data_IF_373530249478
#
_entry.id   IF_373530249478
#
_cell.length_a   1.000
_cell.length_b   1.000
_cell.length_c   1.000
_cell.angle_alpha   90.00
_cell.angle_beta   90.00
_cell.angle_gamma   90.00
#
_symmetry.space_group_name_H-M   'P 1'
#
loop_
_entity.id
_entity.type
_entity.pdbx_description
1 polymer ?
#
# COMPACT_ATOMS: atom_id res chain seq x y z
N UNK A 1 -4.17 15.98 -21.59
CA UNK A 1 -4.35 14.80 -21.23
C UNK A 1 -3.30 15.02 -20.04
N UNK A 2 -3.34 14.30 -19.13
CA UNK A 2 -2.29 14.04 -17.84
C UNK A 2 -1.77 15.08 -16.43
N UNK A 3 -3.01 15.23 -15.82
CA UNK A 3 -3.24 15.55 -14.47
C UNK A 3 -3.40 14.91 -13.42
N UNK A 4 -3.82 14.01 -13.47
CA UNK A 4 -3.89 12.88 -12.10
C UNK A 4 -2.48 12.06 -12.67
N UNK A 5 -2.44 11.19 -13.72
CA UNK A 5 -0.42 11.18 -13.34
C UNK A 5 0.60 11.15 -12.92
N UNK A 6 0.75 12.76 -12.62
CA UNK A 6 1.66 13.38 -12.13
C UNK A 6 1.97 13.18 -10.38
N UNK A 7 0.74 12.99 -9.75
CA UNK A 7 0.44 12.31 -8.44
C UNK A 7 0.42 11.17 -8.38
N UNK A 8 0.70 9.75 -8.75
CA UNK A 8 0.40 8.93 -8.36
C UNK A 8 1.85 7.86 -8.20
N UNK A 9 2.33 7.19 -7.36
CA UNK A 9 3.08 5.97 -7.41
C UNK A 9 2.23 4.46 -8.00
N UNK A 10 2.78 3.52 -8.04
CA UNK A 10 2.21 2.17 -8.47
C UNK A 10 3.19 1.25 -7.87
N UNK A 11 2.65 0.16 -7.02
CA UNK A 11 3.19 -0.75 -6.00
C UNK A 11 2.58 -2.07 -6.68
N UNK A 12 3.47 -3.27 -6.67
CA UNK A 12 3.15 -4.32 -6.50
C UNK A 12 3.49 -4.87 -5.44
N UNK A 13 3.02 -5.69 -4.63
CA UNK A 13 2.95 -6.40 -3.80
C UNK A 13 2.64 -8.02 -3.57
N UNK A 14 3.76 -8.75 -3.16
CA UNK A 14 3.37 -10.36 -3.60
C UNK A 14 4.42 -10.91 -2.19
N UNK A 15 3.27 -11.74 -1.46
CA UNK A 15 3.18 -12.67 -0.33
C UNK A 15 2.85 -13.95 -1.18
N UNK A 16 4.04 -14.58 -0.79
CA UNK A 16 4.19 -16.09 -0.68
C UNK A 16 4.23 -17.08 0.37
N UNK A 17 4.04 -18.35 1.00
CA UNK A 17 4.67 -18.91 1.80
C UNK A 17 5.51 -19.74 1.41
N UNK A 18 6.72 -20.22 2.15
CA UNK A 18 7.99 -20.86 1.82
C UNK A 18 7.17 -22.28 1.86
N UNK A 19 6.73 -23.27 1.12
CA UNK A 19 6.41 -24.94 1.22
C UNK A 19 8.01 -25.38 1.44
N UNK A 20 7.96 -26.38 2.72
CA UNK A 20 9.43 -26.66 2.91
C UNK A 20 9.89 -28.11 2.34
N UNK A 21 8.75 -28.46 1.30
CA UNK A 21 8.80 -29.69 0.43
C UNK A 21 8.09 -30.32 1.04
N UNK A 22 7.44 -30.34 2.24
CA UNK A 22 6.93 -31.89 3.38
C UNK A 22 5.59 -31.55 3.15
N UNK A 23 4.95 -30.87 2.85
CA UNK A 23 3.19 -30.13 2.61
C UNK A 23 2.73 -29.78 3.86
N UNK A 24 3.79 -29.33 5.10
CA UNK A 24 3.90 -28.22 6.12
C UNK A 24 3.88 -27.01 5.90
N UNK A 25 2.80 -26.22 6.18
CA UNK A 25 3.49 -25.08 6.52
C UNK A 25 4.27 -24.72 7.56
N UNK A 26 5.43 -24.11 7.27
CA UNK A 26 6.64 -23.73 8.08
C UNK A 26 5.94 -22.52 8.96
N UNK A 27 5.27 -21.79 8.43
CA UNK A 27 4.25 -20.72 8.94
C UNK A 27 5.63 -19.38 8.14
N UNK A 28 6.68 -19.58 8.03
CA UNK A 28 7.43 -18.88 7.38
C UNK A 28 6.81 -18.27 5.89
N UNK A 29 6.91 -16.83 5.56
CA UNK A 29 6.54 -16.22 4.40
C UNK A 29 7.26 -15.16 3.98
N UNK A 30 7.17 -15.05 2.72
CA UNK A 30 8.25 -14.22 2.02
C UNK A 30 7.43 -13.28 1.60
N UNK A 31 7.81 -11.77 1.36
CA UNK A 31 7.01 -11.21 0.56
C UNK A 31 8.07 -10.44 -0.45
N UNK A 32 7.33 -9.72 -1.48
CA UNK A 32 8.41 -8.89 -2.33
C UNK A 32 7.26 -7.42 -3.22
N UNK A 33 8.16 -6.56 -2.89
CA UNK A 33 7.65 -5.31 -3.14
C UNK A 33 8.49 -4.58 -4.58
N UNK A 34 7.20 -4.19 -5.52
CA UNK A 34 8.25 -3.31 -6.58
C UNK A 34 7.56 -2.24 -6.97
N UNK A 35 8.06 -1.26 -7.04
CA UNK A 35 7.08 0.07 -7.50
C UNK A 35 8.01 0.03 -9.35
N UNK A 36 6.23 0.32 -9.83
CA UNK A 36 6.09 -0.36 -11.11
C UNK A 36 6.98 0.68 -12.20
N UNK A 37 6.86 2.14 -11.47
CA UNK A 37 7.75 2.96 -12.52
C UNK A 37 9.01 3.16 -12.71
N UNK A 38 10.00 2.71 -11.34
CA UNK A 38 11.42 2.74 -11.27
C UNK A 38 11.52 1.22 -11.47
N UNK A 39 10.66 0.19 -11.43
CA UNK A 39 11.25 -1.20 -11.33
C UNK A 39 11.77 -1.53 -10.34
N UNK A 40 12.77 -0.59 -9.36
CA UNK A 40 12.92 -1.17 -8.11
C UNK A 40 12.23 -1.93 -7.17
N UNK A 41 13.06 -3.19 -6.57
CA UNK A 41 12.02 -4.45 -6.11
C UNK A 41 12.85 -4.64 -4.75
N UNK A 42 12.27 -4.74 -3.54
CA UNK A 42 12.91 -5.22 -2.40
C UNK A 42 12.17 -6.64 -1.95
N UNK A 43 12.53 -7.46 -1.10
CA UNK A 43 12.39 -8.55 -0.31
C UNK A 43 12.51 -8.40 0.79
N UNK A 44 11.42 -8.73 1.66
CA UNK A 44 10.54 -8.89 2.73
C UNK A 44 10.06 -10.11 3.53
N UNK A 45 10.08 -10.05 4.95
CA UNK A 45 9.75 -11.09 5.92
C UNK A 45 8.93 -9.97 7.01
N UNK A 46 8.51 -8.94 6.92
CA UNK A 46 8.12 -8.06 8.19
C UNK A 46 6.92 -6.91 6.98
N UNK A 47 6.07 -6.90 7.47
CA UNK A 47 4.66 -5.95 6.72
C UNK A 47 5.24 -4.42 6.84
N UNK A 48 5.55 -4.07 8.04
CA UNK A 48 6.32 -2.65 7.96
C UNK A 48 7.47 -2.61 7.19
N UNK A 49 8.10 -3.32 6.53
CA UNK A 49 8.81 -2.64 5.68
C UNK A 49 8.06 -2.62 4.36
N UNK A 50 7.31 -2.69 4.38
CA UNK A 50 6.02 -2.14 3.21
C UNK A 50 6.14 -0.44 2.87
N UNK A 51 5.36 0.12 4.13
CA UNK A 51 5.78 1.36 4.78
C UNK A 51 6.97 1.71 4.64
N UNK A 52 7.65 1.39 5.62
CA UNK A 52 9.15 1.72 4.70
C UNK A 52 9.91 2.01 3.44
N UNK A 53 9.25 0.93 2.69
CA UNK A 53 9.65 0.91 0.78
C UNK A 53 8.69 2.33 0.47
N UNK A 54 7.36 2.30 0.50
CA UNK A 54 6.35 3.16 0.26
C UNK A 54 6.98 4.90 0.27
N UNK A 55 7.28 4.92 1.79
CA UNK A 55 7.44 6.76 2.19
C UNK A 55 8.30 7.17 1.19
N UNK A 56 9.03 6.88 0.28
CA UNK A 56 10.40 7.71 -0.14
C UNK A 56 9.20 8.44 -1.57
N UNK A 57 8.58 7.18 -1.97
CA UNK A 57 7.93 7.27 -3.02
C UNK A 57 6.49 8.27 -2.72
N UNK A 58 5.50 8.57 -1.54
CA UNK A 58 4.81 8.82 -1.33
C UNK A 58 5.04 10.40 -0.85
N UNK A 59 6.85 11.19 0.11
CA UNK A 59 7.17 12.05 0.00
C UNK A 59 6.78 13.23 -1.09
N UNK A 60 7.79 12.26 -2.32
CA UNK A 60 7.99 13.31 -3.61
C UNK A 60 6.57 13.53 -3.97
N UNK A 61 5.62 13.32 -3.55
CA UNK A 61 4.40 13.89 -4.03
C UNK A 61 3.42 14.58 -3.02
N UNK A 62 4.30 14.85 -2.19
CA UNK A 62 4.04 15.48 -0.73
C UNK A 62 2.68 15.36 -0.25
N UNK A 63 2.54 13.85 0.28
CA UNK A 63 1.74 12.73 1.19
C UNK A 63 2.81 12.88 2.43
N UNK A 64 2.10 13.43 3.32
CA UNK A 64 2.51 13.36 4.50
C UNK A 64 1.99 11.93 5.29
N UNK A 65 3.12 10.84 5.13
CA UNK A 65 2.87 9.56 5.57
C UNK A 65 2.07 9.00 6.43
N UNK A 66 2.41 9.90 7.48
CA UNK A 66 2.05 9.32 8.89
C UNK A 66 0.83 9.38 9.66
N UNK A 67 -0.42 10.61 8.87
CA UNK A 67 -0.75 10.83 9.62
C UNK A 67 -2.81 10.28 8.79
N UNK A 68 -3.03 10.29 7.39
CA UNK A 68 -4.53 10.23 6.69
C UNK A 68 -4.55 9.89 5.65
N UNK A 69 -3.30 8.48 4.67
CA UNK A 69 -4.27 7.75 3.74
C UNK A 69 -5.05 7.06 4.19
N UNK A 70 -5.18 6.12 5.16
CA UNK A 70 -6.02 5.42 6.02
C UNK A 70 -7.19 5.78 6.38
N UNK A 71 -7.37 6.51 7.20
CA UNK A 71 -7.97 7.71 7.80
C UNK A 71 -8.81 8.17 6.71
N UNK A 72 -8.94 8.53 5.78
CA UNK A 72 -9.55 9.40 4.89
C UNK A 72 -10.74 8.16 3.90
N UNK A 73 -9.78 6.54 3.42
CA UNK A 73 -10.84 5.78 3.15
C UNK A 73 -11.62 4.94 3.94
N UNK A 74 -11.33 5.30 5.17
CA UNK A 74 -12.51 4.51 6.28
C UNK A 74 -13.78 5.72 5.90
N UNK A 75 -13.46 7.14 5.76
CA UNK A 75 -14.97 7.81 5.51
C UNK A 75 -15.73 7.46 4.22
N UNK A 76 -15.36 6.47 3.60
CA UNK A 76 -16.44 5.42 2.50
C UNK A 76 -16.89 4.28 3.14
N UNK A 77 -17.65 5.20 4.11
CA UNK A 77 -19.20 3.91 4.62
C UNK A 77 -20.48 4.19 3.75
N UNK A 78 -20.48 3.00 2.94
CA UNK A 78 -21.74 2.94 2.33
C UNK A 78 -22.95 2.95 2.71
N UNK A 79 -23.27 3.07 3.93
CA UNK A 79 -24.52 3.50 5.06
C UNK A 79 -24.20 5.05 5.52
N UNK A 80 -23.15 5.88 5.24
CA UNK A 80 -23.22 6.97 5.92
C UNK A 80 -23.87 8.01 5.65
N UNK A 81 -25.38 8.29 6.90
CA UNK A 81 -26.57 9.24 6.35
C UNK A 81 -25.90 10.66 5.35
N UNK A 82 -26.59 10.70 4.80
CA UNK A 82 -26.16 12.13 3.96
C UNK A 82 -26.27 13.44 5.15
N UNK A 83 -25.78 14.44 4.58
CA UNK A 83 -25.82 15.41 5.90
C UNK A 83 -26.84 16.20 5.64
N UNK A 84 -27.31 16.65 6.64
CA UNK A 84 -28.76 17.27 7.21
C UNK A 84 -28.69 18.78 6.03
N UNK A 85 -29.76 18.54 5.13
CA UNK A 85 -30.30 19.59 4.27
C UNK A 85 -30.01 20.85 5.10
N UNK A 86 -29.73 21.67 4.47
CA UNK A 86 -29.82 23.16 5.70
C UNK A 86 -31.00 24.26 4.47
N UNK A 87 -31.91 24.16 5.36
CA UNK A 87 -32.82 24.72 5.45
C UNK A 87 -32.54 26.39 5.08
#
# INVERSE_FOLDING_TARGET
>A
MALLEDRSASFIVRIWCESDGSGNFSGEWRGSIEHVVSGQRSFFRDLEAIGQFMKPYLEQFGIDTLSRFWDLAADDDPNAAPPPSRS
#
